data_IF_172579436235
#
_entry.id   IF_172579436235
#
_cell.length_a   1.000
_cell.length_b   1.000
_cell.length_c   1.000
_cell.angle_alpha   90.00
_cell.angle_beta   90.00
_cell.angle_gamma   90.00
#
_symmetry.space_group_name_H-M   'P 1'
#
loop_
_entity.id
_entity.type
_entity.pdbx_description
1 polymer ?
#
# COMPACT_ATOMS: atom_id res chain seq x y z
N UNK A 1 -12.31 -9.36 -32.48
CA UNK A 1 -13.76 -9.33 -31.92
C UNK A 1 -14.38 -8.44 -30.28
N UNK A 2 -14.96 -7.50 -30.65
CA UNK A 2 -16.02 -7.27 -28.94
C UNK A 2 -16.78 -8.61 -29.44
N UNK A 3 -16.95 -9.44 -28.41
CA UNK A 3 -18.39 -10.76 -28.77
C UNK A 3 -19.32 -9.77 -28.18
N UNK A 4 -20.96 -9.96 -28.46
CA UNK A 4 -22.24 -9.11 -28.11
C UNK A 4 -22.73 -10.48 -27.93
N UNK A 5 -23.32 -10.85 -26.94
CA UNK A 5 -24.17 -11.90 -26.11
C UNK A 5 -25.30 -10.60 -26.05
N UNK A 6 -25.69 -9.34 -25.98
CA UNK A 6 -27.00 -9.06 -25.71
C UNK A 6 -28.27 -9.67 -25.98
N UNK A 7 -28.17 -10.24 -27.73
CA UNK A 7 -29.44 -11.23 -27.65
C UNK A 7 -29.65 -12.54 -27.55
N UNK A 8 -28.49 -13.30 -26.91
CA UNK A 8 -28.13 -14.69 -27.14
C UNK A 8 -29.38 -15.43 -26.14
N UNK A 9 -29.77 -16.46 -26.84
CA UNK A 9 -31.06 -16.96 -26.79
C UNK A 9 -30.39 -18.24 -26.85
N UNK A 10 -31.16 -19.01 -25.61
CA UNK A 10 -30.79 -20.72 -25.35
C UNK A 10 -32.13 -21.13 -25.49
N UNK A 11 -32.29 -21.73 -26.05
CA UNK A 11 -33.72 -22.97 -26.54
C UNK A 11 -33.48 -24.26 -26.21
N UNK A 12 -33.94 -25.37 -25.86
CA UNK A 12 -33.57 -26.67 -25.36
C UNK A 12 -35.00 -27.34 -26.82
N UNK A 13 -33.48 -27.79 -27.20
CA UNK A 13 -34.06 -28.58 -28.62
C UNK A 13 -34.27 -30.21 -28.42
N UNK A 14 -33.46 -30.80 -27.40
CA UNK A 14 -33.64 -32.05 -27.21
C UNK A 14 -33.18 -32.58 -25.46
N UNK A 15 -33.08 -33.54 -25.08
CA UNK A 15 -32.34 -34.02 -23.96
C UNK A 15 -30.73 -34.11 -23.96
N UNK A 16 -30.20 -33.24 -22.88
CA UNK A 16 -28.74 -33.25 -23.44
C UNK A 16 -28.53 -32.41 -24.63
N UNK A 17 -29.19 -31.27 -25.37
CA UNK A 17 -28.99 -30.86 -26.42
C UNK A 17 -29.92 -29.02 -26.41
N UNK A 18 -29.10 -28.17 -26.53
CA UNK A 18 -29.74 -26.69 -26.88
C UNK A 18 -29.65 -26.32 -27.57
N UNK A 19 -29.94 -25.02 -28.52
CA UNK A 19 -29.58 -24.55 -29.53
C UNK A 19 -29.16 -22.97 -29.09
N UNK A 20 -28.06 -22.78 -29.44
CA UNK A 20 -28.51 -21.11 -28.93
C UNK A 20 -28.15 -20.21 -30.45
N UNK A 21 -28.35 -19.06 -29.99
CA UNK A 21 -29.04 -18.07 -31.24
C UNK A 21 -29.19 -16.25 -31.03
N UNK A 22 -28.78 -15.85 -31.70
CA UNK A 22 -28.60 -14.10 -31.27
C UNK A 22 -26.92 -13.98 -30.74
N UNK A 23 -26.53 -14.57 -31.04
CA UNK A 23 -24.79 -14.30 -30.59
C UNK A 23 -24.34 -13.77 -31.67
N UNK A 24 -23.58 -12.72 -31.49
CA UNK A 24 -22.82 -11.67 -32.27
C UNK A 24 -21.81 -11.47 -31.74
N UNK A 25 -21.53 -9.89 -32.78
CA UNK A 25 -19.72 -9.05 -32.27
C UNK A 25 -19.68 -7.97 -33.15
N UNK A 26 -18.95 -6.87 -32.84
CA UNK A 26 -18.30 -6.08 -33.48
C UNK A 26 -16.42 -6.27 -34.05
N UNK A 27 -15.87 -5.26 -34.78
CA UNK A 27 -14.52 -5.09 -34.49
C UNK A 27 -14.17 -5.02 -33.55
N UNK A 28 -12.92 -5.58 -33.49
CA UNK A 28 -12.16 -5.37 -31.79
C UNK A 28 -11.80 -3.84 -31.50
N UNK A 29 -11.75 -3.76 -30.30
CA UNK A 29 -11.47 -2.26 -30.00
C UNK A 29 -9.97 -2.27 -30.74
N UNK A 30 -9.09 -1.04 -31.19
CA UNK A 30 -8.15 -0.42 -31.04
C UNK A 30 -6.80 -0.91 -29.85
N UNK A 31 -7.43 -0.71 -28.48
CA UNK A 31 -6.77 -0.68 -27.46
C UNK A 31 -6.82 -1.89 -26.58
N UNK A 32 -6.21 -2.26 -25.53
CA UNK A 32 -5.71 -2.90 -24.64
C UNK A 32 -6.15 -2.41 -23.79
N UNK A 33 -6.80 -3.06 -22.52
CA UNK A 33 -6.92 -2.42 -21.12
C UNK A 33 -5.72 -3.45 -20.30
N UNK A 34 -4.86 -2.50 -19.83
CA UNK A 34 -3.65 -3.24 -19.40
C UNK A 34 -3.20 -2.64 -17.81
N UNK A 35 -2.38 -3.41 -17.20
CA UNK A 35 -1.66 -3.03 -15.65
C UNK A 35 -0.64 -2.87 -16.22
N UNK A 36 0.07 -1.84 -15.96
CA UNK A 36 1.49 -1.84 -16.39
C UNK A 36 2.26 -1.34 -14.58
N UNK A 37 3.22 -2.20 -14.72
CA UNK A 37 4.10 -1.69 -13.13
C UNK A 37 5.17 -1.11 -13.35
N UNK A 38 5.49 -0.34 -12.69
CA UNK A 38 6.44 1.07 -12.89
C UNK A 38 6.98 1.55 -11.81
N UNK A 39 8.95 1.59 -11.29
CA UNK A 39 9.20 2.06 -10.13
C UNK A 39 8.65 3.39 -9.93
N UNK A 40 8.48 3.50 -8.42
CA UNK A 40 7.76 4.63 -7.77
C UNK A 40 8.13 5.27 -6.39
N UNK A 41 9.72 5.01 -6.50
CA UNK A 41 10.75 4.96 -5.23
C UNK A 41 10.38 4.20 -4.22
N UNK A 42 10.93 4.60 -2.98
CA UNK A 42 10.97 4.03 -1.91
C UNK A 42 10.23 4.32 -0.61
N UNK A 43 9.68 3.25 0.02
CA UNK A 43 9.26 3.14 1.40
C UNK A 43 10.11 3.01 2.61
N UNK A 44 10.57 4.15 3.43
CA UNK A 44 11.47 3.45 4.71
C UNK A 44 10.15 3.68 5.80
N UNK A 45 10.30 2.69 6.55
CA UNK A 45 9.28 2.95 7.58
C UNK A 45 10.76 2.84 9.30
N UNK A 46 9.88 2.90 10.24
CA UNK A 46 10.37 3.01 11.55
C UNK A 46 9.55 2.63 12.85
N UNK A 47 9.66 1.66 13.35
CA UNK A 47 8.34 1.37 14.24
C UNK A 47 9.34 1.57 16.03
N UNK A 48 8.49 1.69 17.08
CA UNK A 48 8.56 1.40 18.46
C UNK A 48 7.77 0.82 19.49
N UNK A 49 7.86 0.57 20.59
CA UNK A 49 6.43 0.51 21.44
C UNK A 49 7.09 0.86 22.71
N UNK A 50 6.04 1.38 23.50
CA UNK A 50 5.92 1.52 24.75
C UNK A 50 4.80 1.15 25.56
N UNK A 51 4.83 0.34 26.84
CA UNK A 51 3.91 -0.39 27.51
C UNK A 51 3.57 0.11 28.37
N UNK A 52 3.06 -0.06 29.36
CA UNK A 52 3.11 0.19 30.90
C UNK A 52 1.70 1.75 31.11
N UNK A 53 1.58 2.09 32.11
CA UNK A 53 0.64 3.30 32.68
C UNK A 53 1.47 4.53 31.53
N UNK A 54 0.86 5.23 31.19
CA UNK A 54 1.36 6.47 30.07
C UNK A 54 2.06 6.33 28.80
N UNK A 55 2.17 5.00 28.19
CA UNK A 55 2.23 4.23 26.79
C UNK A 55 1.72 5.21 25.84
N UNK A 56 0.63 6.16 25.90
CA UNK A 56 0.51 6.53 24.61
C UNK A 56 0.97 8.06 24.82
N UNK A 57 0.99 8.59 25.67
CA UNK A 57 1.78 10.13 25.78
C UNK A 57 3.23 9.79 25.38
N UNK A 58 3.65 8.97 25.98
CA UNK A 58 5.25 8.22 25.76
C UNK A 58 5.40 8.29 23.82
N UNK A 59 4.55 7.11 23.58
CA UNK A 59 4.45 7.31 22.03
C UNK A 59 4.16 8.26 21.08
N UNK A 60 3.29 9.48 22.11
CA UNK A 60 3.16 10.74 21.20
C UNK A 60 4.66 11.41 21.36
N UNK A 61 4.99 11.65 22.18
CA UNK A 61 6.17 12.30 22.58
C UNK A 61 7.49 12.10 21.34
N UNK A 62 7.10 10.37 21.40
CA UNK A 62 8.12 9.97 20.14
C UNK A 62 7.82 10.28 18.80
N UNK A 63 6.96 10.63 18.67
CA UNK A 63 6.69 10.62 17.32
C UNK A 63 7.15 12.48 17.07
N UNK A 64 6.98 13.04 17.88
CA UNK A 64 7.33 14.34 17.98
C UNK A 64 8.91 14.61 17.49
N UNK A 65 9.81 14.15 18.55
CA UNK A 65 10.77 13.81 18.55
C UNK A 65 11.43 13.33 17.15
N UNK A 66 10.76 12.45 16.78
CA UNK A 66 11.03 11.41 15.01
C UNK A 66 10.88 12.81 14.20
N UNK A 67 9.54 13.34 14.03
CA UNK A 67 8.96 14.56 13.23
C UNK A 67 10.33 15.54 13.39
N UNK A 68 10.47 16.48 14.39
CA UNK A 68 11.53 17.22 14.78
C UNK A 68 13.06 16.82 13.91
N UNK A 69 13.39 15.76 14.09
CA UNK A 69 14.75 15.19 13.96
C UNK A 69 14.51 14.79 12.40
N UNK A 70 13.42 14.22 11.56
CA UNK A 70 12.98 14.44 10.16
C UNK A 70 13.27 15.91 9.45
N UNK A 71 13.28 16.72 10.30
CA UNK A 71 13.06 18.00 9.64
C UNK A 71 14.71 18.52 9.67
N UNK A 72 14.96 18.95 11.56
CA UNK A 72 16.56 19.44 11.50
C UNK A 72 17.59 18.54 10.77
N UNK A 73 17.73 17.27 10.72
CA UNK A 73 18.35 16.53 9.63
C UNK A 73 17.79 16.52 8.30
N UNK A 74 16.56 17.03 7.76
CA UNK A 74 16.54 17.11 6.34
C UNK A 74 16.22 16.27 5.33
N UNK A 75 15.26 15.10 5.75
CA UNK A 75 15.48 14.03 5.03
C UNK A 75 14.08 14.15 4.08
N UNK A 76 14.30 13.79 2.89
CA UNK A 76 13.96 14.34 1.65
C UNK A 76 12.86 13.56 1.57
N UNK A 77 11.07 13.09 1.82
CA UNK A 77 10.35 12.96 1.64
C UNK A 77 9.15 13.32 0.85
N UNK A 78 8.44 12.63 0.40
CA UNK A 78 7.49 13.31 -0.43
C UNK A 78 5.87 12.96 0.51
N UNK A 79 5.49 11.68 1.09
CA UNK A 79 4.60 11.83 2.21
C UNK A 79 5.67 10.97 3.48
N UNK A 80 5.21 11.61 4.56
CA UNK A 80 5.16 11.31 5.77
C UNK A 80 3.81 11.13 6.44
N UNK A 81 4.41 9.80 7.82
CA UNK A 81 2.64 9.56 8.11
C UNK A 81 3.53 9.28 9.60
N UNK A 82 2.63 9.61 10.67
CA UNK A 82 3.03 9.23 11.87
C UNK A 82 2.09 8.99 12.28
N UNK A 83 2.05 7.48 12.94
CA UNK A 83 1.16 6.60 13.36
C UNK A 83 1.73 6.13 14.70
N UNK A 84 0.41 6.08 15.19
CA UNK A 84 0.11 4.88 16.65
C UNK A 84 -1.10 4.01 16.77
N UNK A 85 0.04 2.43 16.20
CA UNK A 85 -0.70 1.28 15.92
C UNK A 85 -1.62 1.18 17.29
N UNK A 86 -2.55 0.43 17.37
CA UNK A 86 -3.97 0.74 18.18
C UNK A 86 -4.97 1.60 18.40
N UNK A 87 -4.10 2.61 17.81
CA UNK A 87 -4.75 3.87 18.46
C UNK A 87 -5.60 4.87 17.28
N UNK A 88 -4.91 5.66 16.24
CA UNK A 88 -5.41 6.64 14.82
C UNK A 88 -4.62 5.89 13.90
N UNK A 89 -3.57 4.73 13.21
CA UNK A 89 -2.93 4.56 12.32
C UNK A 89 -4.11 3.76 11.42
N UNK A 90 -5.68 3.89 11.79
CA UNK A 90 -6.68 3.02 10.72
C UNK A 90 -7.54 4.38 10.21
N UNK A 91 -8.22 5.36 11.12
CA UNK A 91 -9.50 6.04 11.47
C UNK A 91 -9.08 7.75 11.53
N UNK A 92 -7.61 7.39 11.96
CA UNK A 92 -7.03 9.13 12.59
C UNK A 92 -7.26 9.08 14.24
N UNK A 93 -7.29 10.29 13.94
CA UNK A 93 -7.22 10.68 15.39
C UNK A 93 -8.72 11.12 15.96
N UNK A 94 -9.66 11.53 14.83
CA UNK A 94 -10.98 11.67 15.48
C UNK A 94 -11.80 10.72 15.91
N UNK A 95 -11.81 9.67 15.20
CA UNK A 95 -12.32 8.12 15.17
C UNK A 95 -11.27 7.85 16.54
N UNK A 96 -10.27 7.90 17.44
CA UNK A 96 -9.21 7.47 18.45
C UNK A 96 -9.85 8.50 19.87
N UNK A 97 -10.56 9.35 19.81
CA UNK A 97 -10.52 10.44 21.17
C UNK A 97 -11.80 9.65 21.79
N UNK A 98 -12.70 8.95 21.48
CA UNK A 98 -13.93 8.38 22.38
C UNK A 98 -13.13 7.11 23.11
N UNK A 99 -11.91 6.42 22.99
CA UNK A 99 -11.66 5.47 23.09
C UNK A 99 -10.68 5.70 24.70
N UNK A 100 -10.30 4.82 25.48
CA UNK A 100 -9.76 4.59 26.87
C UNK A 100 -7.99 4.68 26.37
N UNK A 101 -7.01 4.95 27.07
CA UNK A 101 -6.26 4.61 26.76
C UNK A 101 -5.40 3.46 26.98
N UNK A 102 -4.39 2.89 25.58
CA UNK A 102 -3.96 1.40 25.59
C UNK A 102 -3.26 1.39 26.42
N UNK A 103 -2.86 0.24 27.10
CA UNK A 103 -1.87 -0.08 28.11
C UNK A 103 -0.55 -0.14 27.16
N UNK A 104 -0.20 -0.67 26.01
CA UNK A 104 0.54 -0.55 24.94
C UNK A 104 0.32 0.07 23.76
N UNK A 105 1.41 0.49 22.81
CA UNK A 105 1.24 1.20 22.01
C UNK A 105 2.31 1.28 21.18
N UNK A 106 2.08 1.29 19.85
CA UNK A 106 3.28 1.08 18.99
C UNK A 106 3.20 2.31 17.76
N UNK A 107 4.22 3.14 18.15
CA UNK A 107 4.66 3.78 17.38
C UNK A 107 5.11 3.64 16.14
N UNK A 108 4.78 4.37 14.99
CA UNK A 108 5.55 4.53 13.15
C UNK A 108 5.41 5.49 12.70
N UNK A 109 6.77 5.11 11.83
CA UNK A 109 7.18 6.08 11.32
C UNK A 109 6.93 6.06 9.90
N UNK A 110 6.50 6.38 8.43
CA UNK A 110 6.80 5.39 7.53
C UNK A 110 6.80 6.87 6.22
N UNK A 111 7.29 7.06 5.72
CA UNK A 111 7.39 8.01 4.34
C UNK A 111 7.85 7.21 2.95
N UNK A 112 7.61 7.60 2.06
CA UNK A 112 7.78 7.82 0.46
C UNK A 112 8.88 8.67 0.14
N UNK A 113 9.89 7.88 -0.15
CA UNK A 113 11.16 8.84 -0.64
C UNK A 113 12.05 8.51 -1.91
N UNK A 114 12.50 9.22 -2.80
CA UNK A 114 12.88 9.13 -3.87
C UNK A 114 14.38 8.22 -3.65
N UNK A 115 14.95 8.02 -2.93
CA UNK A 115 16.13 7.17 -3.15
C UNK A 115 15.97 6.18 -2.07
N UNK A 116 16.49 5.00 -1.97
CA UNK A 116 16.61 4.17 -0.89
C UNK A 116 17.68 4.98 0.44
N UNK A 117 18.46 5.74 0.14
CA UNK A 117 19.03 6.45 0.99
C UNK A 117 18.41 7.33 1.91
N UNK A 118 17.46 7.90 1.56
CA UNK A 118 16.61 8.82 2.33
C UNK A 118 15.73 8.07 2.95
N UNK A 119 14.79 6.96 2.64
CA UNK A 119 14.35 5.64 3.24
C UNK A 119 14.71 5.22 4.59
N UNK A 120 16.11 4.61 4.48
CA UNK A 120 16.85 4.46 5.32
C UNK A 120 16.79 5.19 6.54
N UNK A 121 16.68 6.30 6.31
CA UNK A 121 17.23 7.67 7.78
C UNK A 121 15.91 7.53 8.34
N UNK A 122 14.71 7.39 7.86
CA UNK A 122 13.55 6.90 8.51
C UNK A 122 13.75 6.53 9.38
N UNK A 123 13.47 4.92 9.12
CA UNK A 123 13.53 4.23 10.13
C UNK A 123 14.80 4.45 11.43
N UNK A 124 16.18 4.88 10.80
CA UNK A 124 17.56 5.62 11.25
C UNK A 124 16.53 6.47 12.47
N UNK A 125 15.99 7.42 12.27
CA UNK A 125 15.55 8.66 13.46
C UNK A 125 14.85 7.90 14.37
N UNK A 126 14.13 6.68 13.93
CA UNK A 126 13.51 6.50 14.87
C UNK A 126 14.19 5.14 15.80
N UNK A 127 15.11 4.89 15.59
CA UNK A 127 16.14 3.92 16.41
C UNK A 127 16.82 5.05 17.82
N UNK A 128 17.26 6.29 17.16
CA UNK A 128 18.00 6.91 18.04
C UNK A 128 17.01 7.08 19.33
N UNK A 129 15.38 6.50 19.44
CA UNK A 129 14.77 6.52 20.48
C UNK A 129 15.00 6.07 21.46
N UNK A 130 16.28 4.78 21.07
CA UNK A 130 16.55 3.74 22.14
C UNK A 130 17.22 4.85 23.21
N UNK A 131 18.02 5.99 22.81
CA UNK A 131 19.00 7.14 23.86
C UNK A 131 18.50 8.09 23.98
N UNK A 132 17.40 8.70 23.15
CA UNK A 132 17.11 9.93 22.44
C UNK A 132 15.53 10.18 22.90
N UNK A 133 14.99 9.34 22.77
CA UNK A 133 13.32 9.16 23.54
C UNK A 133 12.58 8.76 24.63
N UNK A 134 11.70 8.77 24.75
CA UNK A 134 10.66 8.79 26.52
C UNK A 134 11.19 7.54 26.78
N UNK A 135 11.65 7.39 27.87
CA UNK A 135 11.69 6.22 28.85
C UNK A 135 10.59 4.87 28.39
N UNK A 136 11.20 3.94 28.55
CA UNK A 136 10.53 2.56 28.23
C UNK A 136 10.32 2.37 26.98
N UNK A 137 10.86 2.94 25.49
CA UNK A 137 10.65 2.87 24.62
C UNK A 137 11.68 1.02 23.80
N UNK A 138 11.30 0.31 23.45
CA UNK A 138 11.65 -0.68 23.02
C UNK A 138 11.07 -1.74 21.51
N UNK A 139 11.97 -2.44 21.43
CA UNK A 139 10.93 -3.64 19.73
C UNK A 139 11.68 -2.75 18.92
N UNK A 140 12.47 -2.16 19.09
CA UNK A 140 12.17 -0.90 17.46
C UNK A 140 12.74 -2.15 16.20
N UNK A 141 11.91 -1.67 15.40
CA UNK A 141 12.31 -2.30 13.69
C UNK A 141 12.01 -1.22 12.80
N UNK A 142 13.33 -1.73 11.52
CA UNK A 142 13.17 -0.90 10.92
C UNK A 142 13.31 -1.49 9.28
N UNK A 143 12.52 -0.91 8.06
CA UNK A 143 12.69 -1.21 7.00
C UNK A 143 12.72 -0.30 5.89
N UNK A 144 13.29 -0.28 4.48
CA UNK A 144 13.35 0.40 3.67
C UNK A 144 13.52 -0.70 2.33
N UNK A 145 12.07 -0.27 1.60
CA UNK A 145 12.11 -1.00 0.63
C UNK A 145 11.57 0.04 -0.88
N UNK A 146 11.63 -1.06 -2.19
CA UNK A 146 11.32 -0.13 -3.48
C UNK A 146 9.61 -0.52 -3.29
N UNK A 147 9.18 0.57 -4.31
CA UNK A 147 7.64 0.37 -4.69
C UNK A 147 7.62 -0.04 -6.42
N UNK A 148 7.41 -0.77 -6.41
CA UNK A 148 6.68 -0.96 -8.05
C UNK A 148 5.17 -0.48 -7.31
N UNK A 149 4.69 0.30 -8.45
CA UNK A 149 3.72 0.67 -8.54
C UNK A 149 2.29 0.69 -9.42
N UNK A 150 1.14 0.37 -10.18
CA UNK A 150 0.60 -0.09 -10.73
C UNK A 150 -0.83 0.70 -11.22
N UNK A 151 -0.27 1.03 -12.37
CA UNK A 151 -1.71 1.81 -13.02
C UNK A 151 -2.27 0.95 -14.22
N UNK A 152 -3.54 1.28 -14.21
CA UNK A 152 -4.79 0.53 -15.38
C UNK A 152 -4.21 1.79 -16.56
N UNK A 153 -4.23 1.44 -17.68
CA UNK A 153 -4.23 2.08 -18.93
C UNK A 153 -4.52 1.42 -20.37
N UNK A 154 -4.91 2.00 -20.92
CA UNK A 154 -5.28 2.04 -22.48
C UNK A 154 -3.44 1.92 -23.63
N UNK A 155 -3.50 0.81 -23.52
CA UNK A 155 -2.04 0.46 -24.67
C UNK A 155 -2.72 0.03 -26.17
N UNK A 156 -2.34 1.19 -27.07
CA UNK A 156 -2.67 0.59 -28.07
C UNK A 156 -1.95 -0.94 -28.75
N UNK A 157 -2.94 -1.68 -29.71
CA UNK A 157 -2.67 -3.45 -29.62
C UNK A 157 -1.20 -3.46 -30.37
N UNK A 158 -0.73 -2.59 -31.11
CA UNK A 158 0.52 -2.84 -31.85
C UNK A 158 1.76 -2.83 -30.72
N UNK A 159 1.42 -2.22 -29.31
CA UNK A 159 2.27 -2.34 -28.83
C UNK A 159 2.67 -3.50 -27.89
N UNK A 160 1.79 -4.60 -28.09
CA UNK A 160 1.37 -5.53 -27.94
C UNK A 160 1.33 -6.98 -28.50
N UNK A 161 2.53 -8.31 -28.27
CA UNK A 161 2.18 -9.49 -29.42
C UNK A 161 2.00 -10.38 -28.04
N UNK A 162 0.78 -11.01 -28.47
CA UNK A 162 0.63 -12.02 -27.74
C UNK A 162 1.04 -13.25 -28.24
N UNK A 163 1.37 -14.01 -27.13
CA UNK A 163 1.46 -15.51 -27.13
C UNK A 163 1.13 -16.26 -26.05
N UNK A 164 0.90 -17.33 -26.44
CA UNK A 164 0.30 -18.49 -25.58
C UNK A 164 0.93 -19.76 -25.90
N UNK A 165 0.78 -20.33 -24.80
CA UNK A 165 1.31 -21.79 -24.52
C UNK A 165 0.84 -22.37 -23.56
N UNK A 166 0.40 -23.71 -24.10
CA UNK A 166 -0.61 -24.43 -23.67
C UNK A 166 0.18 -25.74 -22.79
N UNK A 167 -0.16 -25.11 -21.41
CA UNK A 167 0.48 -26.65 -20.70
C UNK A 167 -0.39 -27.49 -19.97
N UNK A 168 -0.24 -29.19 -20.44
CA UNK A 168 -0.56 -30.67 -20.31
C UNK A 168 -0.09 -30.52 -18.87
N UNK A 169 -1.66 -30.93 -17.71
CA UNK A 169 -1.54 -31.40 -16.34
C UNK A 169 -0.21 -32.77 -16.23
#
# INVERSE_FOLDING_TARGET
>A
MVADFSQVRVEQEAVDRVRVTGGGGTERTATLKVSVAYFDGYIGEGQISYGGPGALARARLALDIVRERLALTAVQTRELRFDLIGVNALHGDAVAAGHGEPYEVRARVAGRTASLAQALRIGNEVETLYTNGPAGGGGVTKAAREVVAVQSVLLPREYATPAFSLMEA
#
